data_IF_485678392113
#
_entry.id   IF_485678392113
#
_cell.length_a   1.000
_cell.length_b   1.000
_cell.length_c   1.000
_cell.angle_alpha   90.00
_cell.angle_beta   90.00
_cell.angle_gamma   90.00
#
_symmetry.space_group_name_H-M   'P 1'
#
loop_
_entity.id
_entity.type
_entity.pdbx_description
1 polymer ?
#
# COMPACT_ATOMS: atom_id res chain seq x y z
N UNK A 1 18.01 28.26 55.54
CA UNK A 1 18.91 26.57 55.69
C UNK A 1 18.23 25.70 55.41
N UNK A 2 16.64 25.63 54.08
CA UNK A 2 17.33 25.01 52.84
C UNK A 2 17.93 23.13 52.84
N UNK A 3 17.33 22.92 52.41
CA UNK A 3 17.52 21.83 51.55
C UNK A 3 16.12 20.93 51.15
N UNK A 4 15.48 21.15 50.10
CA UNK A 4 14.86 19.24 49.40
C UNK A 4 15.53 19.36 48.64
N UNK A 5 14.71 17.95 48.49
CA UNK A 5 15.63 16.50 48.04
C UNK A 5 14.74 15.77 47.10
N UNK A 6 14.66 16.25 45.68
CA UNK A 6 13.41 14.99 45.07
C UNK A 6 14.91 13.95 44.16
N UNK A 7 14.27 13.24 43.55
CA UNK A 7 15.00 12.63 42.77
C UNK A 7 13.78 10.94 42.30
N UNK A 8 13.16 11.13 41.33
CA UNK A 8 13.19 10.67 40.27
C UNK A 8 13.29 9.33 40.10
N UNK A 9 12.21 8.33 39.58
CA UNK A 9 12.81 7.16 39.17
C UNK A 9 12.64 6.64 37.99
N UNK A 10 14.07 6.11 37.41
CA UNK A 10 14.27 6.29 36.14
C UNK A 10 14.23 4.67 35.50
N UNK A 11 13.02 5.04 34.62
CA UNK A 11 12.73 3.33 33.75
C UNK A 11 13.58 2.85 32.77
N UNK A 12 14.64 2.24 32.77
CA UNK A 12 15.43 1.83 31.62
C UNK A 12 14.26 0.88 30.44
N UNK A 13 14.24 1.71 28.98
CA UNK A 13 13.23 0.60 28.22
C UNK A 13 14.43 0.27 27.32
N UNK A 14 15.10 -0.91 27.30
CA UNK A 14 15.77 -2.00 26.38
C UNK A 14 14.99 -2.24 25.08
N UNK A 15 15.49 -1.77 23.62
CA UNK A 15 15.12 -1.70 22.70
C UNK A 15 15.93 -3.36 22.65
N UNK A 16 14.89 -4.42 22.06
CA UNK A 16 14.92 -5.32 21.31
C UNK A 16 15.01 -5.22 19.78
N UNK A 17 15.92 -6.04 18.96
CA UNK A 17 16.07 -5.50 17.66
C UNK A 17 15.34 -7.02 17.45
N UNK A 18 14.92 -7.38 16.29
CA UNK A 18 14.90 -8.89 15.62
C UNK A 18 14.63 -8.69 14.17
N UNK A 19 15.87 -9.78 14.04
CA UNK A 19 15.95 -9.93 12.57
C UNK A 19 15.46 -11.20 11.70
N UNK A 20 14.98 -10.66 10.14
CA UNK A 20 13.99 -11.53 9.86
C UNK A 20 14.49 -12.41 8.68
N UNK A 21 15.67 -13.10 9.42
CA UNK A 21 15.94 -14.38 8.74
C UNK A 21 15.28 -15.55 9.27
N UNK A 22 13.74 -16.10 9.10
CA UNK A 22 13.03 -18.11 9.37
C UNK A 22 11.70 -17.53 9.21
N UNK A 23 10.73 -17.48 7.86
CA UNK A 23 9.83 -18.58 7.23
C UNK A 23 9.97 -18.90 5.94
N UNK A 24 9.57 -20.57 6.35
CA UNK A 24 9.17 -21.53 5.44
C UNK A 24 8.14 -21.71 5.20
N UNK A 25 7.39 -21.81 4.33
CA UNK A 25 5.69 -22.27 3.74
C UNK A 25 6.14 -24.11 4.35
N UNK A 26 4.68 -24.62 4.67
CA UNK A 26 4.34 -25.46 5.01
C UNK A 26 3.68 -26.16 3.75
N UNK A 27 3.48 -27.50 3.07
CA UNK A 27 2.27 -27.98 2.17
C UNK A 27 0.94 -27.56 1.99
N UNK A 28 0.66 -27.62 0.67
CA UNK A 28 -0.88 -27.36 0.20
C UNK A 28 -1.63 -29.09 -0.01
N UNK A 29 -2.19 -29.67 1.40
CA UNK A 29 -2.93 -30.60 0.83
C UNK A 29 -4.70 -30.65 -0.16
N UNK A 30 -4.90 -30.81 -1.01
CA UNK A 30 -5.91 -31.33 -1.84
C UNK A 30 -6.32 -32.64 -2.12
N UNK A 31 -7.53 -32.89 -1.63
CA UNK A 31 -8.76 -34.10 -2.20
C UNK A 31 -10.60 -33.71 -1.89
N UNK A 32 -11.11 -34.19 -2.05
CA UNK A 32 -12.48 -33.68 -2.90
C UNK A 32 -13.76 -34.32 -2.17
N UNK A 33 -14.93 -33.50 -1.93
CA UNK A 33 -15.95 -34.62 -2.07
C UNK A 33 -17.24 -33.53 -2.66
N UNK A 34 -18.11 -34.62 -3.09
CA UNK A 34 -19.24 -33.69 -4.23
C UNK A 34 -20.58 -34.23 -3.46
N UNK A 35 -21.73 -33.81 -3.35
CA UNK A 35 -23.62 -33.79 -3.40
C UNK A 35 -24.17 -32.89 -3.00
N UNK A 36 -25.21 -32.34 -3.90
CA UNK A 36 -26.01 -31.49 -4.57
C UNK A 36 -27.45 -31.09 -3.23
N UNK A 37 -27.97 -29.63 -4.07
CA UNK A 37 -29.13 -29.54 -3.41
C UNK A 37 -28.78 -28.04 -2.28
N UNK A 38 -29.86 -26.84 -2.49
CA UNK A 38 -30.28 -25.89 -3.96
C UNK A 38 -29.45 -24.76 -3.26
N UNK A 39 -29.14 -23.44 -3.84
CA UNK A 39 -29.28 -21.92 -3.97
C UNK A 39 -29.49 -21.60 -2.14
N UNK A 40 -28.24 -21.81 -1.28
CA UNK A 40 -27.21 -20.67 -0.59
C UNK A 40 -25.91 -20.10 -1.02
N UNK A 41 -25.48 -19.13 -1.57
CA UNK A 41 -24.30 -18.99 -1.90
C UNK A 41 -23.58 -19.25 -0.59
N UNK A 42 -22.36 -19.95 -0.88
CA UNK A 42 -21.56 -20.37 0.00
C UNK A 42 -20.29 -19.47 0.65
N UNK A 43 -20.59 -18.94 1.85
CA UNK A 43 -19.64 -18.48 2.62
C UNK A 43 -17.97 -18.77 2.52
N UNK A 44 -17.58 -18.69 1.40
CA UNK A 44 -15.97 -19.01 1.82
C UNK A 44 -15.39 -18.50 3.40
N UNK A 45 -15.27 -18.96 4.27
CA UNK A 45 -14.04 -17.95 4.94
C UNK A 45 -12.61 -18.88 4.87
N UNK A 46 -11.72 -18.17 4.54
CA UNK A 46 -10.89 -18.89 4.25
C UNK A 46 -9.83 -18.28 5.84
N UNK A 47 -9.29 -19.30 6.52
CA UNK A 47 -8.39 -18.72 7.67
C UNK A 47 -6.63 -19.14 7.12
N UNK A 48 -5.61 -17.90 6.86
CA UNK A 48 -4.58 -18.13 6.81
C UNK A 48 -3.47 -18.47 8.50
N UNK A 49 -3.56 -19.94 8.62
CA UNK A 49 -2.56 -19.59 9.93
C UNK A 49 -0.86 -19.15 9.87
N UNK A 50 -0.45 -18.14 10.53
CA UNK A 50 0.94 -18.54 10.48
C UNK A 50 1.17 -18.72 12.22
N UNK A 51 2.19 -19.62 11.57
CA UNK A 51 3.27 -19.84 12.91
C UNK A 51 4.61 -19.32 13.22
N UNK A 52 4.31 -18.10 14.82
CA UNK A 52 5.23 -17.41 15.36
C UNK A 52 6.42 -17.96 16.39
N UNK A 53 7.38 -18.07 15.41
CA UNK A 53 8.27 -19.15 15.91
C UNK A 53 9.09 -18.77 17.45
N UNK A 54 8.49 -17.51 17.61
CA UNK A 54 9.40 -17.33 19.28
C UNK A 54 8.09 -16.84 20.20
N UNK A 55 7.25 -17.67 20.35
CA UNK A 55 6.25 -17.26 21.26
C UNK A 55 5.46 -18.75 21.27
N UNK A 56 5.77 -19.96 19.96
CA UNK A 56 4.56 -20.92 20.06
C UNK A 56 3.11 -20.87 20.05
N UNK A 57 2.87 -19.50 19.77
CA UNK A 57 0.96 -18.99 19.78
C UNK A 57 1.24 -19.59 18.15
N UNK A 58 0.13 -19.59 17.58
CA UNK A 58 -0.50 -20.15 16.27
C UNK A 58 -1.44 -18.73 16.45
N UNK A 59 -1.29 -17.80 15.60
CA UNK A 59 -1.91 -16.76 15.90
C UNK A 59 -2.94 -16.59 14.01
N UNK A 60 -3.88 -16.93 14.20
CA UNK A 60 -4.92 -16.95 13.63
C UNK A 60 -5.53 -15.26 12.71
N UNK A 61 -4.98 -15.18 11.64
CA UNK A 61 -5.47 -13.99 10.42
C UNK A 61 -6.66 -14.75 10.11
N UNK A 62 -7.93 -14.35 11.07
CA UNK A 62 -9.20 -14.15 10.58
C UNK A 62 -9.33 -12.85 9.60
N UNK A 63 -9.58 -13.22 8.37
CA UNK A 63 -9.54 -12.10 6.96
C UNK A 63 -11.20 -11.95 7.10
N UNK A 64 -11.65 -10.91 8.14
CA UNK A 64 -12.73 -10.59 8.34
C UNK A 64 -13.50 -10.15 7.57
N UNK A 65 -14.37 -11.07 6.88
CA UNK A 65 -15.76 -10.32 5.86
C UNK A 65 -16.53 -9.17 6.30
N UNK A 66 -15.57 -8.39 6.63
CA UNK A 66 -16.21 -7.07 6.36
C UNK A 66 -14.93 -5.96 6.61
N UNK A 67 -14.04 -6.34 5.55
CA UNK A 67 -12.91 -4.82 5.07
C UNK A 67 -13.30 -5.27 3.48
N UNK A 68 -13.95 -4.32 2.96
CA UNK A 68 -14.05 -3.65 1.54
C UNK A 68 -14.01 -4.65 0.48
N UNK A 69 -15.61 -4.74 -0.14
CA UNK A 69 -15.76 -5.13 -1.25
C UNK A 69 -15.06 -4.84 -2.23
N UNK A 70 -14.58 -5.90 -2.85
CA UNK A 70 -13.86 -6.32 -4.20
C UNK A 70 -13.06 -5.62 -5.09
N UNK A 71 -11.79 -5.28 -4.88
CA UNK A 71 -10.82 -4.65 -5.94
C UNK A 71 -10.70 -4.37 -7.55
N UNK A 72 -12.02 -5.12 -7.94
CA UNK A 72 -12.18 -5.35 -9.62
C UNK A 72 -13.26 -6.82 -9.47
N UNK A 73 -13.58 -6.71 -10.64
CA UNK A 73 -14.86 -7.86 -10.90
C UNK A 73 -14.55 -9.40 -10.14
N UNK A 74 -15.03 -9.84 -9.21
CA UNK A 74 -15.08 -11.20 -8.16
C UNK A 74 -14.85 -11.94 -9.20
N UNK A 75 -14.70 -12.21 -10.49
CA UNK A 75 -13.71 -13.19 -11.74
C UNK A 75 -12.51 -12.64 -11.28
N UNK A 76 -12.34 -11.22 -11.70
CA UNK A 76 -10.48 -10.75 -11.70
C UNK A 76 -10.21 -11.33 -10.44
N UNK A 77 -10.33 -10.72 -9.29
CA UNK A 77 -10.29 -11.10 -8.12
C UNK A 77 -9.57 -12.80 -7.25
N UNK A 78 -10.66 -13.43 -8.32
CA UNK A 78 -10.23 -15.04 -8.41
C UNK A 78 -9.50 -15.71 -9.31
N UNK A 79 -9.15 -14.74 -10.32
CA UNK A 79 -7.49 -15.20 -10.98
C UNK A 79 -6.30 -14.44 -10.82
N UNK A 80 -6.63 -14.21 -9.40
CA UNK A 80 -5.56 -13.31 -8.73
C UNK A 80 -4.56 -14.08 -8.14
N UNK A 81 -3.15 -14.58 -8.02
CA UNK A 81 -2.19 -15.36 -6.80
C UNK A 81 -2.73 -14.61 -6.25
N UNK A 82 -2.60 -15.76 -4.80
CA UNK A 82 -2.83 -15.89 -3.49
C UNK A 82 -2.02 -14.64 -2.94
N UNK A 83 -0.66 -14.42 -3.33
CA UNK A 83 0.39 -13.26 -2.84
C UNK A 83 -0.27 -11.80 -3.11
N UNK A 84 -1.13 -11.55 -4.52
CA UNK A 84 -1.47 -10.36 -4.76
C UNK A 84 -2.92 -10.43 -3.95
N UNK A 85 -3.40 -10.79 -3.64
CA UNK A 85 -4.82 -10.88 -2.44
C UNK A 85 -4.09 -10.50 -1.13
N UNK A 86 -3.15 -10.96 -0.82
CA UNK A 86 -2.33 -10.92 0.82
C UNK A 86 -1.83 -9.25 0.74
N UNK A 87 -1.25 -8.85 -0.66
CA UNK A 87 -0.91 -6.85 -0.79
C UNK A 87 -1.78 -6.37 -0.60
N UNK A 88 -3.23 -6.24 -1.33
CA UNK A 88 -4.37 -5.73 -0.73
C UNK A 88 -4.65 -5.80 0.45
N UNK A 89 -5.13 -7.05 1.10
CA UNK A 89 -5.10 -6.94 2.83
C UNK A 89 -3.97 -6.50 3.95
N UNK A 90 -2.71 -6.28 2.85
CA UNK A 90 -1.51 -5.35 4.13
C UNK A 90 -1.66 -4.29 4.22
N UNK A 91 -1.90 -3.46 2.59
CA UNK A 91 -2.23 -2.06 2.35
C UNK A 91 -3.71 -1.55 3.34
N UNK A 92 -4.94 -1.97 3.48
CA UNK A 92 -5.75 -2.21 4.56
C UNK A 92 -5.07 -1.97 6.08
N UNK A 93 -4.29 -2.68 6.76
CA UNK A 93 -3.54 -3.24 7.62
C UNK A 93 -2.60 -1.97 8.02
N UNK A 94 -1.78 -0.96 7.02
CA UNK A 94 -1.30 -0.46 6.69
C UNK A 94 -1.86 1.12 7.24
N UNK A 95 -3.22 1.13 6.33
CA UNK A 95 -4.11 2.24 6.47
C UNK A 95 -4.69 2.21 7.92
N UNK A 96 -5.01 1.28 8.55
CA UNK A 96 -5.40 1.04 10.08
C UNK A 96 -4.80 1.67 10.76
N UNK A 97 -3.35 0.82 10.97
CA UNK A 97 -2.33 0.95 11.80
C UNK A 97 -1.65 2.37 12.03
N UNK A 98 -1.01 3.10 10.83
CA UNK A 98 -0.16 4.21 10.71
C UNK A 98 -1.34 5.42 10.90
N UNK A 99 -1.46 5.96 12.01
CA UNK A 99 -1.88 7.06 12.83
C UNK A 99 -1.99 8.20 11.80
N UNK A 100 -0.87 9.29 11.63
CA UNK A 100 -1.04 9.29 10.64
C UNK A 100 -1.77 9.22 8.65
N UNK A 101 -2.14 8.13 8.84
CA UNK A 101 -3.44 7.96 7.82
C UNK A 101 -4.38 7.85 7.67
N UNK A 102 -5.04 7.89 8.94
CA UNK A 102 -6.31 8.47 9.85
C UNK A 102 -6.47 9.91 9.27
N UNK A 103 -5.61 10.65 8.92
CA UNK A 103 -6.14 11.99 8.24
C UNK A 103 -6.13 12.04 6.51
N UNK A 104 -5.81 10.85 5.97
CA UNK A 104 -5.95 11.05 4.49
C UNK A 104 -7.49 11.88 4.02
N UNK A 105 -8.66 11.22 4.69
CA UNK A 105 -9.77 11.77 4.20
C UNK A 105 -9.77 13.19 4.55
N UNK A 106 -8.68 14.39 5.36
CA UNK A 106 -8.46 15.37 5.66
C UNK A 106 -7.63 16.48 5.60
N UNK A 107 -7.72 17.24 4.85
CA UNK A 107 -8.95 18.09 4.26
C UNK A 107 -9.56 16.71 2.79
N UNK A 108 -10.66 16.45 2.55
CA UNK A 108 -10.72 15.98 1.84
C UNK A 108 -10.83 16.62 0.41
N UNK A 109 -9.16 15.84 -0.29
CA UNK A 109 -9.04 16.36 -1.78
C UNK A 109 -9.71 16.91 -2.63
N UNK A 110 -9.60 17.81 -3.57
CA UNK A 110 -10.73 18.63 -4.16
C UNK A 110 -11.34 17.83 -5.55
N UNK A 111 -10.29 16.67 -6.04
CA UNK A 111 -10.49 16.11 -7.08
C UNK A 111 -11.03 14.57 -6.23
N UNK A 112 -11.18 14.66 -5.27
CA UNK A 112 -12.04 13.08 -4.91
C UNK A 112 -13.51 12.60 -5.02
N UNK A 113 -14.12 13.80 -5.56
CA UNK A 113 -15.30 13.69 -6.49
C UNK A 113 -15.00 12.84 -7.80
N UNK A 114 -13.88 12.71 -8.49
CA UNK A 114 -13.39 12.06 -9.66
C UNK A 114 -13.24 10.72 -9.35
N UNK A 115 -12.44 10.54 -8.16
CA UNK A 115 -12.66 8.81 -7.99
C UNK A 115 -13.87 8.55 -7.28
N UNK A 116 -14.41 9.20 -6.44
CA UNK A 116 -15.66 9.09 -5.70
C UNK A 116 -16.32 9.57 -5.48
N UNK A 117 -17.72 10.02 -6.43
CA UNK A 117 -18.44 11.21 -6.12
C UNK A 117 -18.97 10.93 -5.17
N UNK A 118 -19.38 10.06 -4.32
CA UNK A 118 -20.44 10.32 -2.66
C UNK A 118 -19.15 10.23 -1.76
N UNK A 119 -17.88 10.40 -1.79
CA UNK A 119 -17.00 10.44 -0.70
C UNK A 119 -17.02 11.31 0.37
N UNK A 120 -17.69 12.36 0.24
CA UNK A 120 -18.34 13.52 1.23
C UNK A 120 -19.44 12.57 2.27
N UNK A 121 -20.00 11.95 1.55
CA UNK A 121 -21.20 11.24 2.70
C UNK A 121 -20.91 9.82 3.10
N UNK A 122 -19.51 9.42 2.60
CA UNK A 122 -19.05 7.94 3.32
C UNK A 122 -18.47 8.35 4.71
N UNK A 123 -19.00 7.08 5.52
CA UNK A 123 -18.05 6.94 6.81
C UNK A 123 -16.45 6.26 6.89
N UNK A 124 -16.01 6.46 7.80
CA UNK A 124 -14.66 6.10 7.81
C UNK A 124 -14.42 5.02 7.11
N UNK A 125 -14.60 3.80 7.88
CA UNK A 125 -14.57 2.44 7.01
C UNK A 125 -14.91 2.35 5.35
N UNK A 126 -15.80 3.14 4.91
CA UNK A 126 -16.08 3.55 3.24
C UNK A 126 -15.07 4.04 2.57
N UNK A 127 -14.67 5.43 3.74
CA UNK A 127 -13.83 6.44 3.13
C UNK A 127 -12.04 5.68 3.02
N UNK A 128 -11.59 4.55 4.22
CA UNK A 128 -10.75 4.06 4.06
C UNK A 128 -10.80 2.66 2.93
N UNK A 129 -11.98 2.09 3.24
CA UNK A 129 -12.28 1.43 1.66
C UNK A 129 -11.65 2.15 0.15
N UNK A 130 -12.13 3.22 -0.12
CA UNK A 130 -11.93 3.98 -0.93
C UNK A 130 -10.08 4.29 -1.44
N UNK A 131 -9.27 4.36 -0.66
CA UNK A 131 -8.04 4.71 -0.26
C UNK A 131 -7.26 3.57 -0.53
N UNK A 132 -8.07 2.54 0.45
CA UNK A 132 -6.97 1.05 -0.03
C UNK A 132 -6.96 0.59 -1.31
N UNK A 133 -8.68 0.74 -1.62
CA UNK A 133 -8.71 0.36 -3.55
C UNK A 133 -7.93 1.10 -3.88
N UNK A 134 -7.73 2.57 -3.52
CA UNK A 134 -7.31 3.39 -4.78
C UNK A 134 -5.77 2.99 -4.77
N UNK A 135 -5.15 2.53 -3.38
CA UNK A 135 -3.38 2.79 -3.48
C UNK A 135 -3.45 0.98 -3.82
N UNK A 136 -4.56 0.46 -3.68
CA UNK A 136 -4.25 -1.26 -4.32
C UNK A 136 -3.91 -1.24 -6.17
N UNK A 137 -4.67 -0.12 -6.20
CA UNK A 137 -5.08 0.25 -7.65
C UNK A 137 -3.80 0.84 -8.47
N UNK A 138 -3.07 1.59 -7.63
CA UNK A 138 -1.59 2.16 -7.90
C UNK A 138 -0.04 1.25 -7.89
N UNK A 139 -0.61 0.20 -6.72
CA UNK A 139 0.52 -0.45 -6.87
C UNK A 139 0.61 -1.80 -7.81
N UNK A 140 -0.42 -1.93 -8.04
CA UNK A 140 -0.87 -3.11 -9.10
C UNK A 140 0.20 -1.99 -10.80
N UNK A 141 -0.85 -1.08 -11.02
CA UNK A 141 -0.20 -0.17 -12.14
C UNK A 141 1.43 0.12 -12.11
N UNK A 142 2.17 -0.15 -10.69
CA UNK A 142 3.40 0.25 -10.59
C UNK A 142 4.54 -0.99 -10.58
N UNK A 143 4.36 -2.29 -10.42
CA UNK A 143 4.58 -3.07 -10.17
C UNK A 143 3.91 -4.36 -10.82
N UNK A 144 3.06 -4.37 -10.96
CA UNK A 144 1.90 -5.73 -11.32
C UNK A 144 1.83 -6.59 -10.12
N UNK A 145 1.86 -5.88 -8.85
CA UNK A 145 1.94 -6.44 -7.58
C UNK A 145 2.80 -7.44 -7.27
N UNK A 146 4.39 -7.34 -7.67
CA UNK A 146 5.45 -8.08 -7.73
C UNK A 146 6.77 -7.22 -6.94
N UNK A 147 6.63 -7.75 -5.78
CA UNK A 147 7.70 -6.99 -4.82
C UNK A 147 9.46 -6.54 -5.21
N UNK A 148 9.53 -7.72 -5.93
CA UNK A 148 11.04 -7.70 -6.67
C UNK A 148 11.21 -6.90 -7.72
N UNK A 149 9.87 -6.20 -8.65
CA UNK A 149 10.29 -5.56 -9.71
C UNK A 149 10.97 -4.37 -9.59
N UNK A 150 12.10 -4.01 -10.63
CA UNK A 150 13.02 -3.28 -10.42
C UNK A 150 13.02 -2.55 -11.46
N UNK A 151 13.33 -1.45 -11.89
CA UNK A 151 13.42 -0.82 -12.66
C UNK A 151 14.36 0.24 -13.37
N UNK A 152 15.15 0.81 -14.11
CA UNK A 152 16.10 2.22 -14.39
C UNK A 152 15.32 3.60 -14.56
N UNK A 153 15.45 4.20 -14.06
CA UNK A 153 14.92 5.55 -14.46
C UNK A 153 15.44 6.22 -15.60
N UNK A 154 14.46 6.17 -16.87
CA UNK A 154 15.68 6.92 -18.07
C UNK A 154 16.27 7.54 -18.51
N UNK A 155 15.97 8.89 -17.12
CA UNK A 155 16.80 10.49 -17.05
C UNK A 155 17.68 9.77 -16.22
N UNK A 156 18.74 8.61 -15.75
CA UNK A 156 19.65 8.45 -15.16
C UNK A 156 20.15 9.45 -14.27
N UNK A 157 19.77 9.62 -13.24
CA UNK A 157 19.79 10.88 -12.39
C UNK A 157 20.50 9.88 -11.67
N UNK A 158 21.39 10.36 -10.48
CA UNK A 158 22.11 9.80 -9.88
C UNK A 158 21.40 9.72 -8.46
N UNK A 159 21.17 8.28 -8.13
CA UNK A 159 20.59 8.19 -6.81
C UNK A 159 21.66 8.65 -5.37
N UNK A 160 21.57 9.92 -4.74
CA UNK A 160 22.32 10.21 -3.87
C UNK A 160 22.70 9.40 -2.20
N UNK A 161 22.09 7.93 -2.43
CA UNK A 161 22.00 7.22 -1.42
C UNK A 161 23.19 6.21 -2.13
N UNK A 162 22.75 5.43 -3.03
CA UNK A 162 22.92 4.43 -3.47
C UNK A 162 24.71 4.52 -4.81
N UNK A 163 24.75 6.11 -5.32
CA UNK A 163 25.55 6.80 -6.21
C UNK A 163 25.45 5.98 -7.15
N UNK A 164 24.64 5.36 -7.78
CA UNK A 164 24.12 4.43 -8.98
C UNK A 164 23.05 5.35 -9.75
N UNK A 165 22.93 4.71 -11.00
CA UNK A 165 21.33 5.52 -11.27
C UNK A 165 19.68 5.13 -10.87
N UNK A 166 19.13 6.15 -10.32
CA UNK A 166 17.96 6.28 -9.53
C UNK A 166 16.93 4.98 -10.36
N UNK A 167 17.03 4.04 -9.50
CA UNK A 167 16.27 2.69 -9.36
C UNK A 167 15.14 2.76 -8.80
N UNK A 168 13.84 2.48 -9.10
CA UNK A 168 12.77 2.34 -8.75
C UNK A 168 12.12 1.00 -8.76
N UNK A 169 11.95 0.27 -7.69
CA UNK A 169 11.87 -0.97 -6.74
C UNK A 169 10.59 -1.25 -6.18
N UNK A 170 10.08 -2.48 -6.11
CA UNK A 170 8.79 -2.96 -5.39
C UNK A 170 8.02 -2.28 -5.70
N UNK A 171 6.93 -2.50 -4.76
CA UNK A 171 5.17 -2.51 -5.33
C UNK A 171 5.04 -1.35 -5.72
N UNK A 172 5.53 -0.28 -4.69
CA UNK A 172 5.40 1.18 -5.07
C UNK A 172 6.74 1.68 -5.93
N UNK A 173 7.69 0.96 -6.64
CA UNK A 173 8.20 1.85 -7.29
C UNK A 173 9.27 2.95 -7.08
N UNK A 174 10.00 2.89 -5.54
CA UNK A 174 10.29 3.81 -4.62
C UNK A 174 11.69 3.85 -5.17
N UNK A 175 12.87 4.36 -4.76
CA UNK A 175 14.14 4.48 -4.32
C UNK A 175 14.49 4.72 -3.36
N UNK A 176 15.89 4.68 -2.82
CA UNK A 176 16.82 4.57 -1.79
C UNK A 176 16.61 6.13 -1.59
N UNK A 177 16.92 6.77 -2.35
CA UNK A 177 17.30 8.90 -2.71
C UNK A 177 15.52 9.11 -1.72
N UNK A 178 14.67 8.26 -1.72
CA UNK A 178 13.28 8.76 -1.32
C UNK A 178 13.20 8.20 0.27
N UNK A 179 13.84 7.29 1.12
CA UNK A 179 14.30 7.57 2.37
C UNK A 179 14.90 8.40 2.94
N UNK A 180 16.10 9.12 1.67
CA UNK A 180 16.27 10.54 2.46
C UNK A 180 15.64 11.91 2.10
N UNK A 181 14.91 11.80 0.77
CA UNK A 181 14.17 12.96 0.90
C UNK A 181 12.66 12.86 2.00
N UNK A 182 12.26 12.24 2.43
CA UNK A 182 11.20 11.75 3.59
C UNK A 182 11.56 11.28 4.62
N UNK A 183 12.90 11.12 5.11
CA UNK A 183 13.40 11.28 6.30
C UNK A 183 12.83 11.15 7.27
N UNK A 184 11.64 11.57 7.67
CA UNK A 184 10.94 11.67 8.58
C UNK A 184 9.89 10.72 8.28
N UNK A 185 9.86 10.16 7.68
CA UNK A 185 8.77 8.79 7.45
C UNK A 185 9.41 7.89 7.70
N UNK A 186 11.11 7.97 8.33
CA UNK A 186 10.91 6.41 8.61
C UNK A 186 11.03 5.01 8.02
N UNK A 187 11.36 5.47 6.42
CA UNK A 187 11.30 4.01 5.06
C UNK A 187 11.33 2.93 5.38
N UNK A 188 12.59 3.16 6.75
CA UNK A 188 13.87 1.73 7.09
C UNK A 188 14.03 0.82 5.88
N UNK A 189 14.49 1.72 4.57
CA UNK A 189 15.54 0.87 3.80
C UNK A 189 16.90 1.18 4.19
N UNK A 190 17.34 0.43 3.70
CA UNK A 190 19.24 0.31 4.34
C UNK A 190 20.19 -0.21 3.02
N UNK A 191 20.20 0.79 2.84
CA UNK A 191 21.13 0.62 1.24
C UNK A 191 22.60 -0.20 1.91
N UNK A 192 23.15 0.18 3.26
CA UNK A 192 24.32 -0.46 3.32
C UNK A 192 24.45 -1.77 3.79
N UNK A 193 23.27 -2.29 3.69
CA UNK A 193 22.82 -3.63 3.94
C UNK A 193 22.83 -4.08 2.37
N UNK A 194 21.86 -3.83 1.41
CA UNK A 194 20.95 -4.55 0.30
C UNK A 194 22.21 -3.75 -0.26
N UNK A 195 22.99 -2.87 -0.22
CA UNK A 195 24.35 -2.83 -1.72
C UNK A 195 24.93 -4.42 -1.99
N UNK A 196 24.52 -5.19 -0.99
CA UNK A 196 25.48 -6.61 -1.74
C UNK A 196 24.64 -7.53 -1.86
N UNK A 197 23.26 -7.65 -2.35
CA UNK A 197 22.61 -8.46 -2.36
C UNK A 197 21.96 -8.18 -4.32
N UNK A 198 22.13 -8.74 -5.13
CA UNK A 198 20.76 -9.00 -6.81
C UNK A 198 20.48 -8.15 -6.12
N UNK A 199 19.98 -7.51 -7.52
CA UNK A 199 18.94 -6.13 -7.98
C UNK A 199 17.57 -6.19 -7.57
N UNK A 200 17.38 -7.87 -7.74
CA UNK A 200 15.77 -7.79 -7.84
C UNK A 200 15.86 -9.03 -6.40
N UNK A 201 16.69 -9.30 -5.48
CA UNK A 201 16.83 -10.30 -4.11
C UNK A 201 15.48 -9.63 -3.19
N UNK A 202 14.64 -10.79 -2.92
CA UNK A 202 13.61 -9.92 -1.83
C UNK A 202 14.25 -10.53 -0.43
N UNK A 203 15.52 -10.37 -0.14
CA UNK A 203 16.30 -10.12 1.24
C UNK A 203 17.02 -8.21 1.13
N UNK A 204 16.24 -7.85 -0.04
CA UNK A 204 16.67 -6.01 0.11
C UNK A 204 15.33 -5.18 1.06
N UNK A 205 15.45 -4.11 1.70
CA UNK A 205 15.04 -3.63 2.76
C UNK A 205 13.90 -3.32 2.00
N UNK A 206 14.53 -2.39 0.88
CA UNK A 206 13.09 -1.55 -0.18
C UNK A 206 12.63 -2.61 -0.91
N UNK A 207 12.69 -3.77 -1.17
CA UNK A 207 11.78 -5.31 -1.58
C UNK A 207 10.94 -5.52 -0.72
N UNK A 208 11.26 -5.26 0.53
CA UNK A 208 10.36 -6.12 1.66
C UNK A 208 8.82 -5.04 1.41
N UNK A 209 7.75 -6.31 0.64
CA UNK A 209 6.70 -5.76 0.79
C UNK A 209 6.01 -4.39 1.89
N UNK A 210 6.19 -5.15 3.31
CA UNK A 210 5.30 -4.04 3.99
C UNK A 210 6.19 -2.73 4.28
N UNK A 211 7.61 -3.10 3.98
CA UNK A 211 8.35 -1.66 3.89
C UNK A 211 8.20 -0.62 2.76
N UNK A 212 8.23 -1.34 1.77
CA UNK A 212 7.76 -0.63 0.57
C UNK A 212 6.43 0.19 0.39
N UNK A 213 5.55 -0.56 0.53
CA UNK A 213 3.80 -0.30 0.66
C UNK A 213 3.74 1.03 1.72
N UNK A 214 4.18 0.97 2.96
CA UNK A 214 4.41 1.54 4.44
C UNK A 214 4.95 2.78 3.92
N UNK A 215 6.16 3.18 3.26
CA UNK A 215 7.15 3.88 3.16
C UNK A 215 6.15 4.94 1.81
N UNK A 216 5.19 4.53 0.82
CA UNK A 216 5.06 4.42 -0.43
C UNK A 216 3.25 5.16 -0.36
N UNK A 217 2.72 4.33 0.52
CA UNK A 217 1.81 5.18 1.01
C UNK A 217 1.89 6.16 2.31
N UNK A 218 2.65 6.30 3.11
CA UNK A 218 3.38 7.98 4.04
C UNK A 218 3.81 9.08 2.91
N UNK A 219 4.09 8.51 1.63
CA UNK A 219 4.52 9.53 0.98
C UNK A 219 3.29 10.03 0.11
N UNK A 220 2.34 9.06 -0.53
CA UNK A 220 1.58 9.87 -1.05
C UNK A 220 0.65 10.10 -0.17
N UNK A 221 0.33 10.03 1.00
CA UNK A 221 -0.69 10.82 2.04
C UNK A 221 0.17 12.53 2.74
N UNK A 222 1.76 11.85 2.26
CA UNK A 222 2.20 13.95 2.67
C UNK A 222 1.76 14.68 1.21
N UNK A 223 2.02 13.81 0.15
CA UNK A 223 1.53 14.75 -1.02
C UNK A 223 0.30 15.21 -1.48
N UNK A 224 -0.69 13.95 -1.30
CA UNK A 224 -2.00 14.75 -1.23
C UNK A 224 -1.87 16.04 -0.13
N UNK A 225 -1.86 15.72 0.99
CA UNK A 225 -2.00 16.68 2.26
C UNK A 225 -1.28 18.05 1.61
N UNK A 226 0.18 18.39 0.73
CA UNK A 226 0.38 19.28 0.39
C UNK A 226 -0.29 19.81 -1.03
N UNK A 227 -1.17 19.04 -1.81
CA UNK A 227 -1.52 19.35 -2.76
C UNK A 227 -2.65 19.95 -2.95
N UNK A 228 -3.45 19.09 -1.94
CA UNK A 228 -5.21 18.86 -1.77
C UNK A 228 -5.67 18.33 -2.58
N UNK A 229 -5.20 17.62 -3.71
CA UNK A 229 -5.43 16.73 -4.80
C UNK A 229 -4.93 15.60 -4.68
N UNK A 230 -5.55 14.27 -5.45
CA UNK A 230 -4.94 13.19 -5.65
C UNK A 230 -4.26 12.88 -6.95
N UNK A 231 -4.26 13.46 -7.60
CA UNK A 231 -3.89 13.76 -9.29
C UNK A 231 -3.64 15.11 -9.83
N UNK A 232 -1.94 15.33 -9.71
CA UNK A 232 -1.59 16.51 -10.56
C UNK A 232 -0.40 16.25 -11.10
N UNK A 233 -0.02 16.92 -12.09
CA UNK A 233 1.44 16.92 -13.13
C UNK A 233 2.35 16.50 -12.22
N UNK A 234 2.38 17.08 -11.21
CA UNK A 234 3.82 16.63 -10.52
C UNK A 234 4.11 15.78 -9.44
N UNK A 235 2.77 15.08 -9.56
CA UNK A 235 2.81 13.83 -8.72
C UNK A 235 3.60 13.08 -8.73
N UNK A 236 4.25 12.27 -7.27
CA UNK A 236 5.84 11.20 -7.73
C UNK A 236 5.02 10.13 -8.54
N UNK A 237 3.70 9.14 -8.44
CA UNK A 237 3.65 8.12 -9.01
C UNK A 237 2.76 8.65 -10.88
N UNK A 238 3.80 8.37 -11.77
CA UNK A 238 3.42 8.54 -13.25
C UNK A 238 2.19 8.37 -13.34
N UNK A 239 1.38 6.93 -12.99
CA UNK A 239 0.17 6.76 -13.10
C UNK A 239 -1.00 8.06 -12.12
N UNK A 240 -0.53 8.36 -11.77
CA UNK A 240 -1.37 9.57 -11.05
C UNK A 240 -1.33 10.94 -11.50
N UNK A 241 -0.37 11.18 -13.36
CA UNK A 241 -0.45 12.62 -13.15
C UNK A 241 -1.34 12.39 -14.78
N UNK A 242 -2.50 13.60 -14.32
CA UNK A 242 -3.65 13.15 -15.75
C UNK A 242 -2.76 13.98 -17.05
N UNK A 243 -3.25 13.15 -17.86
CA UNK A 243 -3.14 13.39 -19.30
C UNK A 243 -3.44 15.25 -19.21
N UNK A 244 -1.53 15.71 -19.74
CA UNK A 244 -2.10 17.38 -19.84
C UNK A 244 -2.21 17.10 -21.48
N UNK A 245 -3.56 18.33 -21.45
CA UNK A 245 -3.73 18.50 -22.73
C UNK A 245 -4.38 19.93 -22.37
N UNK A 246 -3.51 21.03 -23.12
CA UNK A 246 -3.78 22.49 -22.86
C UNK A 246 -5.14 23.28 -23.37
N UNK A 247 -5.93 22.19 -24.17
CA UNK A 247 -7.41 22.99 -24.66
C UNK A 247 -8.19 22.41 -23.33
N UNK A 248 -8.30 21.37 -22.33
CA UNK A 248 -9.47 21.23 -21.66
C UNK A 248 -8.99 20.96 -20.04
N UNK A 249 -9.87 21.56 -19.55
CA UNK A 249 -9.80 21.78 -17.51
C UNK A 249 -10.52 20.67 -17.00
N UNK A 250 -9.70 20.51 -15.84
CA UNK A 250 -9.50 19.35 -15.10
C UNK A 250 -10.90 19.08 -14.52
N UNK A 251 -12.00 19.82 -14.58
CA UNK A 251 -13.32 19.38 -14.03
C UNK A 251 -14.56 19.00 -14.70
N UNK A 252 -14.24 18.78 -16.03
CA UNK A 252 -14.94 18.49 -17.06
C UNK A 252 -15.20 16.68 -17.14
N UNK A 253 -15.49 16.15 -16.46
CA UNK A 253 -16.14 14.40 -16.25
C UNK A 253 -16.26 13.50 -17.69
N UNK A 254 -16.07 14.47 -18.71
CA UNK A 254 -16.34 13.93 -19.79
C UNK A 254 -15.22 13.75 -21.17
N UNK A 255 -14.17 14.39 -20.69
CA UNK A 255 -12.98 14.11 -21.45
C UNK A 255 -11.74 14.23 -20.96
N UNK A 256 -10.64 12.69 -21.07
CA UNK A 256 -10.12 12.23 -20.99
C UNK A 256 -9.59 11.29 -21.76
N UNK A 257 -8.54 10.52 -22.77
CA UNK A 257 -8.21 9.19 -23.55
C UNK A 257 -8.84 8.43 -22.60
N UNK A 258 -9.49 7.33 -22.51
CA UNK A 258 -9.97 6.39 -21.65
C UNK A 258 -9.12 5.30 -21.70
N UNK A 259 -7.74 5.77 -22.42
CA UNK A 259 -6.11 4.74 -21.91
C UNK A 259 -5.36 5.79 -20.69
N UNK A 260 -5.98 6.67 -19.79
CA UNK A 260 -5.28 7.16 -19.25
C UNK A 260 -5.46 6.52 -17.83
N UNK A 261 -4.49 6.41 -17.27
CA UNK A 261 -3.52 6.06 -16.11
C UNK A 261 -5.10 6.20 -15.28
N UNK A 262 -5.00 7.11 -14.58
CA UNK A 262 -5.18 7.89 -13.63
C UNK A 262 -7.71 7.88 -14.08
N UNK A 263 -8.08 7.59 -15.24
CA UNK A 263 -9.34 7.24 -15.75
C UNK A 263 -9.37 5.84 -15.10
N UNK A 264 -8.72 4.74 -15.12
CA UNK A 264 -8.28 3.35 -15.35
C UNK A 264 -8.48 2.93 -13.43
N UNK A 265 -8.01 3.89 -12.66
CA UNK A 265 -7.51 4.17 -11.28
C UNK A 265 -8.99 4.50 -10.75
N UNK A 266 -9.18 5.68 -11.50
CA UNK A 266 -10.81 6.01 -10.95
C UNK A 266 -11.79 5.37 -10.90
N UNK A 267 -11.64 4.45 -12.16
CA UNK A 267 -12.87 3.50 -12.20
C UNK A 267 -12.65 2.13 -11.38
N UNK A 268 -11.67 2.03 -10.85
CA UNK A 268 -11.45 0.89 -9.69
C UNK A 268 -12.36 1.56 -8.44
N UNK A 269 -11.67 2.75 -7.85
CA UNK A 269 -12.76 3.15 -7.10
C UNK A 269 -14.47 3.43 -7.22
N UNK A 270 -14.68 3.79 -8.19
CA UNK A 270 -16.01 4.44 -8.94
C UNK A 270 -16.76 2.84 -8.59
N UNK A 271 -15.93 1.36 -8.69
CA UNK A 271 -16.95 -0.11 -8.75
C UNK A 271 -17.52 -0.44 -7.45
N UNK A 272 -16.98 0.44 -6.64
CA UNK A 272 -17.09 0.51 -5.12
C UNK A 272 -18.93 0.87 -5.31
N UNK A 273 -19.59 0.22 -4.69
CA UNK A 273 -21.24 0.16 -4.44
C UNK A 273 -21.61 1.66 -3.96
N UNK A 274 -21.05 2.20 -2.94
CA UNK A 274 -21.03 3.15 -2.02
C UNK A 274 -20.72 4.70 -2.81
N UNK A 275 -19.83 4.53 -3.90
CA UNK A 275 -19.23 5.56 -4.76
C UNK A 275 -19.79 5.79 -6.03
N UNK A 276 -20.99 5.40 -6.37
CA UNK A 276 -22.08 5.68 -7.22
C UNK A 276 -23.22 6.41 -6.78
#
# INVERSE_FOLDING_TARGET
>A
MTLALGLTAQAQNSKIALSNSELKPISITNEPLMWELPMRQPIVTGTVKYKNTRFGKLSTVVVAEKIGHVVESEENFKKRLPRMKLWTAKVFEIIQNETALHKLSTPIPTDMHYFCPQYKKLNETQRMTVWGQLIAAISYRESGWNATTSFIEPDHKIDSITKRFVRSEGLMQLSYQDASSYKELECDFDWKKDKKFAVNSADKSILAPFRNLRCGILILNKKVMMNQQISTPGTYWSVLRPVFNPKYKLDEAHRGNKNSKVVWLAEQTKSLSFCR
#
